data_IF_599527633479
#
_entry.id   IF_599527633479
#
_cell.length_a   1.000
_cell.length_b   1.000
_cell.length_c   1.000
_cell.angle_alpha   90.00
_cell.angle_beta   90.00
_cell.angle_gamma   90.00
#
_symmetry.space_group_name_H-M   'P 1'
#
loop_
_entity.id
_entity.type
_entity.pdbx_description
1 polymer ?
#
# COMPACT_ATOMS: atom_id res chain seq x y z
N UNK A 1 31.35 13.02 -14.99
CA UNK A 1 30.04 14.27 -14.89
C UNK A 1 28.98 13.16 -14.85
N UNK A 2 28.26 13.32 -13.75
CA UNK A 2 27.05 12.91 -14.20
C UNK A 2 26.13 12.98 -14.72
N UNK A 3 25.26 12.97 -15.77
CA UNK A 3 24.60 13.69 -17.22
C UNK A 3 23.64 13.86 -16.00
N UNK A 4 22.95 15.42 -16.16
CA UNK A 4 21.98 15.94 -15.92
C UNK A 4 20.92 15.68 -16.28
N UNK A 5 20.05 15.14 -15.27
CA UNK A 5 19.01 13.98 -15.57
C UNK A 5 17.75 15.52 -15.88
N UNK A 6 17.08 15.16 -17.14
CA UNK A 6 16.03 16.47 -17.35
C UNK A 6 15.01 15.71 -17.20
N UNK A 7 14.58 16.11 -16.40
CA UNK A 7 13.01 15.82 -15.57
C UNK A 7 11.69 16.03 -16.28
N UNK A 8 12.06 16.79 -16.78
CA UNK A 8 10.51 16.84 -18.20
C UNK A 8 10.90 15.99 -19.15
N UNK A 9 11.45 16.03 -19.89
CA UNK A 9 11.97 15.15 -20.90
C UNK A 9 11.73 13.65 -20.52
N UNK A 10 11.64 13.15 -19.30
CA UNK A 10 11.62 11.64 -18.52
C UNK A 10 9.84 11.39 -18.14
N UNK A 11 9.29 13.08 -17.71
CA UNK A 11 8.04 12.89 -17.43
C UNK A 11 7.73 12.53 -18.48
N UNK A 12 7.38 13.48 -19.97
CA UNK A 12 6.61 13.00 -20.83
C UNK A 12 7.19 11.26 -21.98
N UNK A 13 8.56 11.09 -21.60
CA UNK A 13 8.51 9.77 -21.98
C UNK A 13 7.72 9.06 -21.00
N UNK A 14 7.34 9.06 -19.85
CA UNK A 14 6.75 7.77 -19.24
C UNK A 14 4.97 8.31 -19.65
N UNK A 15 4.84 9.80 -19.52
CA UNK A 15 2.97 9.96 -20.20
C UNK A 15 3.13 9.13 -21.10
N UNK A 16 3.50 9.33 -22.75
CA UNK A 16 3.59 9.03 -23.83
C UNK A 16 3.86 7.59 -24.17
N UNK A 17 4.36 6.81 -22.87
CA UNK A 17 3.99 5.33 -22.50
C UNK A 17 2.91 4.38 -22.20
N UNK A 18 2.80 5.22 -20.75
CA UNK A 18 1.15 5.09 -20.52
C UNK A 18 0.20 5.49 -21.06
N UNK A 19 -0.16 6.20 -22.27
CA UNK A 19 -0.80 6.59 -22.90
C UNK A 19 -1.20 5.70 -24.15
N UNK A 20 -0.03 5.25 -24.33
CA UNK A 20 -0.14 4.28 -25.80
C UNK A 20 -0.15 2.78 -25.08
N UNK A 21 -0.05 2.61 -23.85
CA UNK A 21 0.03 1.03 -23.59
C UNK A 21 -0.37 0.78 -22.30
N UNK A 22 -1.43 1.52 -21.85
CA UNK A 22 -1.80 1.17 -20.02
C UNK A 22 -3.25 0.88 -20.91
N UNK A 23 -3.98 -0.33 -20.70
CA UNK A 23 -4.98 -0.87 -21.18
C UNK A 23 -6.41 0.03 -21.25
N UNK A 24 -7.02 0.12 -21.52
CA UNK A 24 -8.53 1.44 -21.61
C UNK A 24 -9.42 0.56 -20.84
N UNK A 25 -9.91 -0.61 -20.83
CA UNK A 25 -10.58 -1.18 -19.71
C UNK A 25 -9.89 -1.02 -17.75
N UNK A 26 -8.60 -1.23 -17.98
CA UNK A 26 -8.31 -1.09 -16.90
C UNK A 26 -7.98 0.59 -16.15
N UNK A 27 -7.96 1.43 -17.30
CA UNK A 27 -7.98 2.64 -16.77
C UNK A 27 -9.07 3.37 -16.74
N UNK A 28 -10.54 2.40 -17.53
CA UNK A 28 -11.77 3.09 -16.84
C UNK A 28 -12.24 2.26 -15.46
N UNK A 29 -11.53 1.22 -15.32
CA UNK A 29 -11.61 0.80 -13.87
C UNK A 29 -10.91 1.90 -12.72
N UNK A 30 -10.12 2.10 -12.83
CA UNK A 30 -9.34 3.16 -12.53
C UNK A 30 -10.16 4.75 -12.06
N UNK A 31 -10.44 4.63 -13.25
CA UNK A 31 -10.91 6.24 -13.53
C UNK A 31 -12.60 5.98 -12.64
N UNK A 32 -12.95 5.23 -12.72
CA UNK A 32 -14.45 5.07 -11.94
C UNK A 32 -13.92 4.36 -10.59
N UNK A 33 -13.24 4.75 -9.92
CA UNK A 33 -12.60 4.25 -8.75
C UNK A 33 -12.93 2.80 -8.23
N UNK A 34 -13.37 1.63 -8.75
CA UNK A 34 -13.47 0.44 -8.74
C UNK A 34 -11.84 -0.33 -8.38
N UNK A 35 -12.31 -1.12 -7.64
CA UNK A 35 -11.13 -2.11 -6.71
C UNK A 35 -10.50 -2.64 -8.25
N UNK A 36 -9.10 -2.89 -8.39
CA UNK A 36 -8.98 -3.91 -9.28
C UNK A 36 -8.43 -5.23 -8.56
N UNK A 37 -9.02 -6.42 -8.93
CA UNK A 37 -8.63 -7.60 -9.13
C UNK A 37 -7.56 -8.26 -9.21
N UNK A 38 -6.94 -9.13 -9.05
CA UNK A 38 -5.53 -9.49 -9.19
C UNK A 38 -4.94 -9.63 -11.12
N UNK A 39 -5.79 -9.85 -12.35
CA UNK A 39 -5.67 -10.09 -13.28
C UNK A 39 -5.78 -8.49 -13.84
N UNK A 40 -6.32 -7.46 -13.70
CA UNK A 40 -6.12 -6.51 -14.06
C UNK A 40 -4.56 -5.64 -13.79
N UNK A 41 -3.80 -6.27 -13.03
CA UNK A 41 -3.00 -5.55 -11.95
C UNK A 41 -1.58 -6.48 -12.64
N UNK A 42 -1.70 -7.79 -12.76
CA UNK A 42 -0.64 -8.50 -13.14
C UNK A 42 -0.50 -8.60 -15.09
N UNK A 43 -1.71 -8.39 -15.74
CA UNK A 43 -1.35 -7.68 -16.98
C UNK A 43 -1.13 -6.20 -16.90
N UNK A 44 -1.25 -5.43 -16.29
CA UNK A 44 -0.18 -3.96 -15.88
C UNK A 44 1.02 -4.38 -15.77
N UNK A 45 1.79 -5.03 -14.99
CA UNK A 45 2.82 -5.49 -14.41
C UNK A 45 4.03 -5.90 -16.04
N UNK A 46 2.81 -6.78 -16.28
CA UNK A 46 3.62 -7.58 -17.28
C UNK A 46 3.98 -6.65 -18.46
N UNK A 47 3.20 -5.49 -18.85
CA UNK A 47 3.38 -5.06 -20.16
C UNK A 47 4.88 -3.66 -19.51
N UNK A 48 5.03 -3.56 -18.14
CA UNK A 48 5.76 -2.91 -17.49
C UNK A 48 7.01 -3.31 -17.97
N UNK A 49 6.81 -4.63 -17.32
CA UNK A 49 8.05 -5.53 -17.17
C UNK A 49 8.79 -6.09 -17.91
N UNK A 50 8.24 -6.14 -19.64
CA UNK A 50 9.03 -6.45 -20.90
C UNK A 50 8.91 -4.88 -21.48
N UNK A 51 8.54 -3.75 -20.84
CA UNK A 51 9.28 -2.54 -21.02
C UNK A 51 10.86 -2.25 -20.16
N UNK A 52 10.68 -3.00 -19.26
CA UNK A 52 11.87 -2.81 -18.37
C UNK A 52 11.19 -1.85 -16.94
N UNK A 53 10.41 -1.70 -17.07
CA UNK A 53 9.70 -1.00 -15.78
C UNK A 53 8.95 -1.81 -14.61
N UNK A 54 9.33 -3.00 -14.82
CA UNK A 54 9.23 -3.79 -13.87
C UNK A 54 9.12 -3.50 -12.31
N UNK A 55 10.17 -2.91 -11.88
CA UNK A 55 10.78 -2.46 -10.78
C UNK A 55 11.17 -0.91 -10.38
N UNK A 56 10.39 -0.16 -9.99
CA UNK A 56 10.95 1.74 -10.45
C UNK A 56 12.15 1.88 -9.23
N UNK A 57 11.54 1.09 -7.88
CA UNK A 57 12.79 0.69 -7.07
C UNK A 57 13.85 0.06 -6.53
N UNK A 58 13.53 -0.78 -7.67
CA UNK A 58 14.97 -1.44 -7.61
C UNK A 58 15.98 -1.11 -8.49
N UNK A 59 17.42 -1.71 -8.10
CA UNK A 59 18.62 -1.61 -9.03
C UNK A 59 18.83 -2.37 -10.23
N UNK A 60 19.16 -1.97 -11.42
CA UNK A 60 19.64 -2.03 -12.87
C UNK A 60 19.80 -4.10 -12.73
N UNK A 61 20.49 -4.12 -12.09
CA UNK A 61 21.21 -5.37 -11.89
C UNK A 61 20.08 -6.03 -11.49
N UNK A 62 18.77 -5.87 -10.82
CA UNK A 62 18.33 -7.26 -10.66
C UNK A 62 16.74 -6.73 -10.93
N UNK A 63 16.61 -6.36 -12.11
CA UNK A 63 15.66 -6.27 -13.25
C UNK A 63 14.83 -4.95 -12.71
N UNK A 64 15.29 -4.04 -11.81
CA UNK A 64 15.06 -2.53 -11.78
C UNK A 64 15.06 -1.45 -12.98
N UNK A 65 14.41 -0.39 -12.64
CA UNK A 65 15.08 0.92 -13.52
C UNK A 65 16.23 1.58 -13.13
N UNK A 66 16.40 1.50 -11.94
CA UNK A 66 17.38 2.11 -11.14
C UNK A 66 16.97 3.58 -11.27
N UNK A 67 16.06 4.21 -10.94
CA UNK A 67 15.26 5.20 -11.02
C UNK A 67 16.21 5.90 -9.65
N UNK A 68 16.44 7.40 -9.90
CA UNK A 68 16.48 8.21 -8.14
C UNK A 68 15.41 8.39 -7.69
N UNK A 69 14.90 8.79 -6.42
CA UNK A 69 13.36 9.23 -5.82
C UNK A 69 12.81 10.43 -6.94
N UNK A 70 13.02 10.89 -7.35
CA UNK A 70 12.78 11.90 -7.73
C UNK A 70 12.32 11.51 -9.63
N UNK A 71 12.98 10.66 -9.87
CA UNK A 71 12.24 9.78 -11.25
C UNK A 71 10.91 8.95 -10.65
N UNK A 72 11.31 8.25 -9.69
CA UNK A 72 10.39 7.52 -9.18
C UNK A 72 8.48 8.26 -8.70
N UNK A 73 8.79 9.55 -8.07
CA UNK A 73 8.15 10.36 -7.84
C UNK A 73 7.01 11.22 -8.70
N UNK A 74 7.86 11.14 -9.99
CA UNK A 74 7.49 11.87 -11.33
C UNK A 74 6.87 10.70 -11.90
N UNK A 75 7.29 9.30 -11.90
CA UNK A 75 6.53 8.38 -12.58
C UNK A 75 5.07 7.96 -11.77
N UNK A 76 5.04 7.95 -10.82
CA UNK A 76 3.84 7.67 -9.57
C UNK A 76 2.89 8.65 -10.12
N UNK A 77 3.14 10.22 -10.29
CA UNK A 77 2.37 11.37 -10.43
C UNK A 77 1.75 11.18 -12.05
N UNK A 78 2.48 10.77 -12.86
CA UNK A 78 2.03 10.44 -14.18
C UNK A 78 0.93 9.17 -14.64
N UNK A 79 1.32 8.35 -13.76
CA UNK A 79 0.40 7.03 -13.55
C UNK A 79 -0.90 7.29 -13.08
N UNK A 80 -1.24 7.96 -12.26
CA UNK A 80 -2.43 8.20 -11.01
C UNK A 80 -2.91 9.40 -12.08
N UNK A 81 -2.49 10.73 -13.15
CA UNK A 81 -2.84 11.60 -13.84
C UNK A 81 -3.77 11.04 -14.99
N UNK A 82 -2.73 9.65 -15.40
CA UNK A 82 -3.35 9.28 -16.81
C UNK A 82 -4.53 7.83 -16.04
N UNK A 83 -4.65 7.91 -15.02
CA UNK A 83 -6.23 6.44 -14.91
C UNK A 83 -5.22 5.68 -14.96
N UNK A 84 -3.73 5.49 -14.66
CA UNK A 84 -3.45 4.30 -14.59
C UNK A 84 -2.96 3.51 -13.28
N UNK A 85 -3.40 2.24 -13.18
CA UNK A 85 -3.16 1.45 -11.64
C UNK A 85 -1.74 1.71 -11.03
N UNK A 86 -1.20 2.15 -9.91
CA UNK A 86 -0.07 1.48 -9.03
C UNK A 86 0.78 0.55 -9.45
N UNK A 87 1.62 0.17 -9.18
CA UNK A 87 2.26 -1.60 -9.23
C UNK A 87 1.50 -2.02 -8.05
N UNK A 88 1.66 -3.69 -7.98
CA UNK A 88 1.17 -3.92 -6.69
C UNK A 88 2.26 -4.25 -5.52
N UNK A 89 2.41 -3.85 -4.73
CA UNK A 89 3.20 -2.88 -3.31
C UNK A 89 3.81 -3.93 -3.04
N UNK A 90 3.14 -5.21 -2.48
CA UNK A 90 3.48 -6.29 -1.47
C UNK A 90 4.96 -6.81 -2.14
N UNK A 91 4.75 -7.72 -3.29
CA UNK A 91 6.44 -7.77 -4.05
C UNK A 91 7.00 -6.38 -3.72
N UNK A 92 6.88 -5.44 -4.85
CA UNK A 92 7.77 -4.89 -5.44
C UNK A 92 8.18 -3.86 -4.29
N UNK A 93 7.57 -3.32 -3.44
CA UNK A 93 8.13 -2.31 -2.56
C UNK A 93 8.09 -2.80 -0.95
N UNK A 94 7.90 -4.09 -0.61
CA UNK A 94 8.13 -4.49 0.83
C UNK A 94 9.04 -5.57 0.63
N UNK A 95 8.42 -6.95 0.07
CA UNK A 95 9.49 -8.19 0.03
C UNK A 95 10.36 -8.22 -0.60
N UNK A 96 10.76 -7.66 -1.88
CA UNK A 96 11.89 -7.58 -2.90
C UNK A 96 13.05 -6.85 -2.77
N UNK A 97 12.68 -5.55 -1.93
CA UNK A 97 13.91 -4.97 -1.61
C UNK A 97 14.41 -5.44 -0.29
N UNK A 98 13.83 -6.41 0.91
CA UNK A 98 14.06 -7.07 1.90
C UNK A 98 14.83 -8.07 1.51
N UNK A 99 14.28 -9.20 0.45
CA UNK A 99 15.50 -10.13 -0.31
C UNK A 99 16.53 -9.56 -1.11
N UNK A 100 16.47 -8.29 -1.97
CA UNK A 100 17.86 -7.59 -2.54
C UNK A 100 18.92 -7.36 -1.44
N UNK A 101 18.34 -7.31 0.15
CA UNK A 101 19.08 -6.44 0.56
C UNK A 101 19.53 -8.19 2.06
N UNK A 102 18.72 -8.89 1.98
CA UNK A 102 19.05 -9.80 3.24
C UNK A 102 18.80 -11.68 2.62
N UNK A 103 18.35 -11.67 1.33
CA UNK A 103 17.80 -12.57 1.01
C UNK A 103 19.59 -13.24 0.89
N UNK A 104 19.30 -14.76 0.73
CA UNK A 104 20.40 -15.58 -0.28
C UNK A 104 20.58 -15.45 -1.54
N UNK A 105 21.26 -15.94 -2.39
CA UNK A 105 21.26 -16.35 -3.60
C UNK A 105 20.44 -16.73 -4.67
N UNK A 106 20.24 -18.15 -3.50
CA UNK A 106 19.12 -19.14 -4.11
C UNK A 106 17.40 -18.44 -3.69
N UNK A 107 17.43 -17.63 -2.83
CA UNK A 107 16.11 -16.49 -2.64
C UNK A 107 15.54 -16.00 -3.55
N UNK A 108 16.88 -15.03 -3.86
CA UNK A 108 17.10 -14.06 -5.30
C UNK A 108 16.42 -14.65 -6.54
N UNK A 109 17.18 -15.51 -6.47
CA UNK A 109 16.96 -16.16 -8.03
C UNK A 109 15.70 -17.09 -8.10
N UNK A 110 15.28 -17.20 -6.99
CA UNK A 110 13.67 -17.63 -7.27
C UNK A 110 12.71 -17.13 -6.64
N UNK A 111 12.85 -16.10 -6.45
CA UNK A 111 11.61 -15.01 -5.80
C UNK A 111 11.04 -13.95 -6.77
N UNK A 112 12.58 -13.39 -6.98
CA UNK A 112 12.58 -11.94 -7.46
C UNK A 112 11.76 -11.93 -9.09
N UNK A 113 12.54 -12.67 -9.86
CA UNK A 113 11.66 -13.04 -11.59
C UNK A 113 9.67 -13.02 -11.48
N UNK A 114 9.22 -13.54 -10.43
CA UNK A 114 7.79 -13.60 -10.40
C UNK A 114 7.37 -12.16 -9.82
N UNK A 115 8.21 -11.27 -8.88
CA UNK A 115 7.54 -10.29 -8.43
C UNK A 115 7.69 -9.17 -9.65
N UNK A 116 9.09 -8.97 -10.32
CA UNK A 116 9.39 -8.55 -11.78
C UNK A 116 7.97 -8.38 -13.03
N UNK A 117 7.55 -9.65 -13.19
CA UNK A 117 6.44 -10.18 -14.00
C UNK A 117 5.43 -10.03 -13.70
N UNK A 118 5.08 -9.81 -12.27
CA UNK A 118 3.58 -9.65 -11.56
C UNK A 118 3.06 -11.52 -11.83
N UNK A 119 3.77 -12.91 -12.16
CA UNK A 119 3.49 -14.02 -11.61
C UNK A 119 2.69 -14.51 -10.29
N UNK A 120 3.65 -13.59 -9.47
CA UNK A 120 3.86 -14.30 -8.10
C UNK A 120 3.12 -13.14 -7.07
N UNK A 121 1.85 -13.39 -6.64
CA UNK A 121 1.13 -12.17 -5.57
C UNK A 121 1.82 -12.73 -3.91
N UNK A 122 2.15 -11.49 -3.40
CA UNK A 122 2.56 -11.25 -2.05
C UNK A 122 1.14 -10.57 -1.24
N UNK A 123 1.12 -11.20 0.26
CA UNK A 123 0.48 -11.13 0.95
C UNK A 123 1.73 -10.81 2.78
N UNK A 124 1.62 -10.20 3.20
CA UNK A 124 2.05 -9.78 4.38
C UNK A 124 1.85 -10.13 5.53
N UNK A 125 2.07 -11.25 6.60
CA UNK A 125 1.23 -11.67 7.72
C UNK A 125 1.96 -11.33 8.96
N UNK A 126 1.58 -9.74 9.20
CA UNK A 126 2.76 -8.99 9.82
C UNK A 126 1.53 -9.18 11.38
N UNK A 127 0.42 -8.13 11.48
CA UNK A 127 -0.70 -8.67 12.86
C UNK A 127 -1.45 -9.80 12.73
N UNK A 128 -1.15 -9.62 14.58
CA UNK A 128 -2.21 -10.67 15.26
C UNK A 128 -3.32 -9.72 15.63
N UNK A 129 -4.85 -10.97 16.12
CA UNK A 129 -5.43 -10.57 17.29
C UNK A 129 -5.39 -9.59 17.79
N UNK A 130 -4.01 -9.78 18.84
CA UNK A 130 -3.46 -8.83 20.44
C UNK A 130 -2.13 -8.04 19.57
N UNK A 131 -1.46 -7.97 18.50
CA UNK A 131 -0.51 -7.78 17.94
C UNK A 131 -0.66 -6.85 16.41
N UNK A 132 -0.84 -5.69 17.01
CA UNK A 132 -1.10 -4.71 15.88
C UNK A 132 0.03 -3.45 16.16
N UNK A 133 -0.58 -2.46 17.00
CA UNK A 133 0.77 -1.37 17.11
C UNK A 133 2.16 -1.76 17.75
N UNK A 134 1.74 -2.54 18.48
CA UNK A 134 2.85 -3.30 19.01
C UNK A 134 3.32 -4.68 18.71
N UNK A 135 3.26 -4.73 17.35
CA UNK A 135 3.41 -5.80 16.59
C UNK A 135 5.11 -6.94 17.65
N UNK A 136 5.79 -6.04 18.12
CA UNK A 136 6.98 -6.85 18.48
C UNK A 136 6.16 -8.32 19.59
N UNK A 137 4.90 -8.23 19.96
CA UNK A 137 3.82 -8.64 20.99
C UNK A 137 3.40 -10.06 20.30
N UNK A 138 3.89 -10.02 18.83
CA UNK A 138 3.21 -11.47 18.25
C UNK A 138 3.57 -12.79 18.76
N UNK A 139 2.34 -13.69 18.67
CA UNK A 139 2.75 -15.05 19.35
C UNK A 139 2.75 -16.01 18.14
N UNK A 140 2.57 -16.39 16.77
CA UNK A 140 2.32 -17.30 16.17
C UNK A 140 4.22 -17.41 16.03
N UNK A 141 3.95 -18.91 16.66
CA UNK A 141 5.47 -19.58 16.82
C UNK A 141 6.28 -20.69 15.62
N UNK A 142 7.92 -20.30 15.61
CA UNK A 142 7.34 -21.11 14.87
C UNK A 142 9.29 -21.83 15.39
N UNK A 143 8.68 -23.10 15.78
CA UNK A 143 9.63 -24.50 16.08
C UNK A 143 10.81 -25.01 14.91
N UNK A 144 11.90 -24.51 15.33
CA UNK A 144 13.23 -24.76 14.52
C UNK A 144 13.10 -26.81 14.34
N UNK A 145 12.50 -27.19 13.89
CA UNK A 145 13.33 -28.95 13.60
C UNK A 145 14.31 -29.07 12.48
N UNK A 146 15.53 -29.07 12.84
CA UNK A 146 16.67 -29.68 11.92
C UNK A 146 16.39 -28.30 10.62
N UNK A 147 16.15 -28.51 9.47
CA UNK A 147 16.09 -27.66 8.29
C UNK A 147 14.52 -27.93 7.80
N UNK A 148 13.55 -27.44 8.74
CA UNK A 148 12.34 -27.12 9.07
C UNK A 148 12.14 -25.99 10.30
N UNK A 149 10.89 -25.01 9.73
CA UNK A 149 10.39 -24.79 10.87
C UNK A 149 8.94 -25.08 10.95
N UNK A 150 8.26 -25.10 11.88
CA UNK A 150 7.20 -25.82 12.39
C UNK A 150 6.01 -24.62 12.65
N UNK A 151 5.23 -23.76 11.79
CA UNK A 151 4.60 -23.22 12.53
C UNK A 151 3.20 -23.25 12.55
N UNK A 152 2.97 -22.60 14.15
CA UNK A 152 1.88 -22.27 14.39
C UNK A 152 0.99 -21.05 14.67
N UNK A 153 -0.19 -20.51 14.48
CA UNK A 153 -0.39 -19.48 15.14
C UNK A 153 -1.50 -18.43 13.83
N UNK A 154 -1.81 -17.20 14.49
CA UNK A 154 -3.01 -16.62 13.78
C UNK A 154 -2.34 -15.26 13.05
N UNK A 155 -2.60 -14.88 12.31
CA UNK A 155 -2.58 -13.81 11.32
C UNK A 155 -3.87 -12.97 11.06
N UNK A 156 -4.05 -11.30 11.20
CA UNK A 156 -5.34 -10.55 10.80
C UNK A 156 -4.98 -9.97 10.13
N UNK A 157 -5.65 -9.28 9.32
CA UNK A 157 -5.91 -8.10 8.23
C UNK A 157 -5.05 -8.45 7.26
N UNK A 158 -4.84 -9.42 6.80
CA UNK A 158 -3.77 -9.62 6.11
C UNK A 158 -4.16 -9.30 4.25
N UNK A 159 -3.70 -8.27 3.61
CA UNK A 159 -4.27 -7.90 2.34
C UNK A 159 -4.32 -8.71 1.30
N UNK A 160 -5.02 -9.06 1.05
CA UNK A 160 -5.24 -10.12 -0.47
C UNK A 160 -4.60 -11.69 -0.35
N UNK A 161 -4.43 -11.95 0.91
CA UNK A 161 -4.13 -13.83 0.79
C UNK A 161 -5.05 -14.55 0.29
N UNK A 162 -6.35 -14.36 0.10
CA UNK A 162 -7.55 -14.99 -0.81
C UNK A 162 -6.51 -15.09 -2.21
N UNK A 163 -6.06 -14.01 -2.49
CA UNK A 163 -5.40 -13.68 -3.98
C UNK A 163 -3.99 -14.34 -4.57
N UNK A 164 -3.53 -13.92 -3.53
CA UNK A 164 -1.44 -14.55 -3.16
C UNK A 164 -1.39 -15.60 -3.42
N UNK A 165 -0.08 -16.05 -4.09
CA UNK A 165 0.55 -17.09 -3.64
C UNK A 165 1.53 -17.13 -2.69
N UNK A 166 1.87 -16.49 -2.26
CA UNK A 166 3.63 -16.18 -1.24
C UNK A 166 3.04 -15.44 0.24
N UNK A 167 3.10 -15.76 1.11
CA UNK A 167 3.23 -14.55 2.45
C UNK A 167 4.37 -14.84 2.76
N UNK A 168 5.02 -13.31 3.04
CA UNK A 168 5.66 -13.25 3.88
C UNK A 168 5.50 -12.66 5.39
N UNK A 169 5.75 -13.53 6.72
CA UNK A 169 5.17 -13.72 7.66
C UNK A 169 6.38 -13.11 8.80
N UNK A 170 6.27 -12.85 9.58
CA UNK A 170 6.95 -12.51 11.17
C UNK A 170 6.64 -13.81 12.18
N UNK A 171 7.09 -14.63 12.80
CA UNK A 171 6.80 -15.67 13.33
C UNK A 171 8.34 -15.46 14.66
N UNK A 172 7.88 -15.89 16.30
CA UNK A 172 8.58 -16.05 17.02
C UNK A 172 9.55 -17.65 17.54
N UNK A 173 10.53 -17.65 17.27
CA UNK A 173 11.35 -18.55 16.73
C UNK A 173 12.24 -18.78 18.03
N UNK A 174 12.10 -17.63 19.25
CA UNK A 174 13.15 -18.06 20.47
C UNK A 174 12.44 -17.01 21.38
N UNK A 175 12.51 -17.33 22.56
CA UNK A 175 11.71 -16.52 23.69
C UNK A 175 13.11 -15.61 24.34
N UNK A 176 12.70 -14.29 24.24
CA UNK A 176 14.60 -13.74 24.72
C UNK A 176 13.98 -12.58 25.76
N UNK A 177 15.11 -11.75 26.16
CA UNK A 177 14.82 -10.52 26.96
C UNK A 177 14.10 -9.56 26.13
N UNK A 178 14.51 -9.42 25.43
CA UNK A 178 13.48 -8.36 24.42
C UNK A 178 12.63 -8.69 23.64
N UNK A 179 11.28 -8.15 23.53
CA UNK A 179 10.02 -8.98 22.66
C UNK A 179 10.21 -8.39 21.15
N UNK A 180 11.71 -8.03 20.43
CA UNK A 180 12.11 -7.92 19.66
C UNK A 180 12.70 -8.78 18.76
N UNK A 181 13.67 -9.59 20.18
CA UNK A 181 14.93 -10.27 19.91
C UNK A 181 13.99 -12.16 19.09
N UNK A 182 14.77 -13.13 18.57
CA UNK A 182 13.52 -14.24 18.67
C UNK A 182 13.03 -14.12 17.52
N UNK A 183 12.33 -13.17 16.61
CA UNK A 183 11.73 -13.15 15.53
C UNK A 183 11.97 -13.07 14.19
N UNK A 184 11.90 -14.27 13.73
CA UNK A 184 12.50 -14.78 12.37
C UNK A 184 11.13 -13.88 11.21
N UNK A 185 11.85 -13.82 9.86
CA UNK A 185 10.90 -13.64 9.02
C UNK A 185 10.81 -14.52 7.45
N UNK A 186 10.08 -15.25 7.30
CA UNK A 186 9.39 -16.72 6.85
C UNK A 186 8.77 -16.41 5.75
N UNK A 187 9.53 -16.91 4.07
CA UNK A 187 8.31 -16.97 2.83
C UNK A 187 7.59 -18.40 3.12
N UNK A 188 6.49 -18.24 2.90
CA UNK A 188 5.18 -19.35 2.95
C UNK A 188 4.45 -19.12 1.98
N UNK A 189 4.38 -20.30 1.08
CA UNK A 189 3.29 -20.54 0.58
C UNK A 189 1.98 -20.55 0.72
N UNK A 190 0.96 -19.51 0.48
CA UNK A 190 -0.60 -19.58 1.18
C UNK A 190 -1.11 -20.81 0.87
N UNK A 191 -0.85 -21.37 0.19
CA UNK A 191 -1.67 -22.59 0.01
C UNK A 191 -0.64 -23.74 0.72
N UNK A 192 0.06 -23.77 1.12
CA UNK A 192 0.93 -24.89 2.27
C UNK A 192 -0.16 -25.76 3.40
N UNK A 193 -0.26 -27.09 3.46
CA UNK A 193 -0.97 -27.56 3.96
C UNK A 193 -0.79 -27.00 5.17
N UNK A 194 -1.85 -27.25 6.43
CA UNK A 194 -2.02 -26.32 7.59
C UNK A 194 -2.64 -24.84 7.08
N UNK A 195 -2.83 -24.03 5.99
CA UNK A 195 -2.70 -22.78 6.13
C UNK A 195 -4.55 -22.73 5.26
N UNK A 196 -5.55 -21.93 6.41
CA UNK A 196 -6.47 -21.92 6.01
C UNK A 196 -7.22 -20.31 6.22
N UNK A 197 -6.98 -19.70 5.03
CA UNK A 197 -7.40 -17.83 5.02
C UNK A 197 -9.15 -18.04 4.58
N UNK A 198 -9.35 -16.96 5.74
CA UNK A 198 -10.47 -16.42 5.81
C UNK A 198 -10.82 -15.27 5.81
N UNK A 199 -11.57 -14.65 4.39
CA UNK A 199 -11.74 -13.12 4.41
C UNK A 199 -12.76 -12.77 5.40
N UNK A 200 -12.08 -11.71 5.68
CA UNK A 200 -12.97 -10.13 6.64
C UNK A 200 -13.84 -9.38 5.73
N UNK A 201 -15.17 -9.38 5.82
CA UNK A 201 -15.92 -8.76 5.56
C UNK A 201 -15.91 -7.03 6.53
N UNK A 202 -15.45 -5.97 5.56
CA UNK A 202 -14.90 -4.74 6.57
C UNK A 202 -16.46 -3.87 6.16
N UNK A 203 -15.98 -2.79 6.72
CA UNK A 203 -17.36 -1.93 7.06
C UNK A 203 -17.89 -1.15 5.52
N UNK A 204 -16.73 -1.82 4.33
CA UNK A 204 -17.12 -0.80 3.40
C UNK A 204 -17.55 -1.90 2.17
N UNK A 205 -17.86 -2.94 3.03
CA UNK A 205 -18.47 -4.14 2.39
C UNK A 205 -17.20 -5.18 1.22
N UNK A 206 -16.42 -4.61 1.08
CA UNK A 206 -15.11 -5.61 0.71
C UNK A 206 -14.90 -6.61 1.93
N UNK A 207 -13.87 -7.42 1.02
CA UNK A 207 -13.26 -8.79 1.47
C UNK A 207 -11.88 -8.77 0.84
N UNK A 208 -11.35 -7.59 1.20
CA UNK A 208 -9.78 -7.39 0.84
C UNK A 208 -8.66 -7.88 1.70
N UNK A 209 -9.23 -7.91 3.27
CA UNK A 209 -7.90 -8.42 4.39
C UNK A 209 -8.70 -9.56 4.72
N UNK A 210 -8.16 -10.72 5.18
CA UNK A 210 -8.02 -11.80 6.11
C UNK A 210 -7.75 -12.26 7.47
N UNK A 211 -7.95 -13.36 7.80
CA UNK A 211 -7.41 -14.00 8.58
C UNK A 211 -6.93 -14.79 8.03
N UNK A 212 -5.48 -15.34 8.54
CA UNK A 212 -4.91 -16.44 7.92
C UNK A 212 -4.64 -17.27 9.30
N UNK A 213 -5.05 -18.75 9.42
CA UNK A 213 -4.57 -19.64 10.44
C UNK A 213 -3.43 -20.54 9.58
N UNK A 214 -2.84 -20.89 10.95
CA UNK A 214 -1.60 -21.87 10.46
C UNK A 214 -1.20 -22.89 11.35
N UNK A 215 -1.24 -23.74 11.26
CA UNK A 215 -1.78 -25.32 12.14
C UNK A 215 -0.25 -26.43 11.94
N UNK A 216 0.48 -26.37 12.48
CA UNK A 216 1.67 -27.27 12.09
C UNK A 216 1.93 -27.13 10.86
N UNK A 217 2.25 -25.85 10.25
CA UNK A 217 2.59 -25.45 8.89
C UNK A 217 4.29 -25.66 8.57
N UNK A 218 4.40 -26.43 7.87
CA UNK A 218 6.01 -27.15 7.67
C UNK A 218 6.62 -25.97 6.59
N UNK A 219 7.75 -25.08 7.02
CA UNK A 219 8.27 -24.39 6.25
C UNK A 219 10.10 -24.44 6.28
N UNK A 220 10.08 -24.99 4.67
CA UNK A 220 11.66 -24.86 4.92
C UNK A 220 12.72 -23.97 5.74
N UNK A 221 13.99 -24.58 6.14
CA UNK A 221 14.59 -23.14 6.86
C UNK A 221 15.13 -22.81 5.89
N UNK A 222 15.64 -22.77 4.65
CA UNK A 222 15.76 -21.71 3.53
C UNK A 222 14.92 -20.85 3.09
N UNK A 223 13.67 -21.02 3.54
CA UNK A 223 12.54 -19.99 3.36
C UNK A 223 12.89 -18.64 4.64
N UNK A 224 13.28 -19.37 5.43
CA UNK A 224 13.91 -17.59 7.01
C UNK A 224 14.48 -17.22 5.72
N UNK A 225 14.46 -15.83 6.24
CA UNK A 225 14.87 -14.49 5.16
C UNK A 225 16.25 -14.56 6.21
N UNK A 226 17.16 -14.39 5.81
CA UNK A 226 18.53 -13.74 6.67
C UNK A 226 18.82 -15.06 8.00
N UNK A 227 18.91 -14.55 9.10
CA UNK A 227 19.43 -15.46 10.37
C UNK A 227 18.16 -15.65 10.99
N UNK A 228 18.07 -16.89 11.28
CA UNK A 228 17.37 -16.92 12.38
C UNK A 228 17.13 -16.24 13.45
N UNK A 229 15.85 -15.41 14.42
CA UNK A 229 15.62 -14.80 15.66
C UNK A 229 16.11 -13.19 14.88
N UNK A 230 16.70 -12.73 13.82
CA UNK A 230 16.53 -11.79 13.22
C UNK A 230 15.78 -10.86 12.64
N UNK A 231 14.43 -11.36 12.48
CA UNK A 231 13.54 -11.27 11.82
C UNK A 231 12.97 -9.84 11.98
N UNK A 232 13.17 -8.89 13.15
CA UNK A 232 12.85 -7.72 13.34
C UNK A 232 13.31 -6.65 13.04
N UNK A 233 14.56 -7.10 12.57
CA UNK A 233 15.86 -6.04 11.75
C UNK A 233 15.32 -5.83 10.17
N UNK A 234 14.73 -6.88 9.52
CA UNK A 234 14.14 -7.26 8.31
C UNK A 234 12.61 -6.29 8.19
N UNK A 235 11.86 -7.14 9.29
CA UNK A 235 10.88 -5.51 9.09
C UNK A 235 10.78 -4.09 9.47
N UNK A 236 11.67 -4.36 10.49
CA UNK A 236 11.99 -2.60 10.85
C UNK A 236 12.61 -1.83 9.22
N UNK A 237 13.59 -2.79 8.47
CA UNK A 237 13.64 -2.38 6.84
C UNK A 237 12.97 -2.44 6.18
N UNK A 238 12.02 -2.99 6.20
CA UNK A 238 10.18 -3.07 5.51
C UNK A 238 9.61 -1.78 5.52
N UNK A 239 8.98 -1.29 7.10
CA UNK A 239 8.41 -1.02 7.68
C UNK A 239 9.12 0.92 7.47
N UNK A 240 10.23 1.42 7.64
CA UNK A 240 11.23 2.32 7.24
C UNK A 240 10.88 2.63 5.69
N UNK A 241 11.24 1.77 5.02
CA UNK A 241 10.68 2.12 3.13
C UNK A 241 9.60 2.61 3.20
N UNK A 242 8.50 1.92 3.86
CA UNK A 242 7.16 1.90 3.36
C UNK A 242 6.79 3.62 3.80
N UNK A 243 6.76 3.75 4.93
CA UNK A 243 6.94 5.51 5.13
C UNK A 243 6.76 6.53 4.16
N UNK A 244 7.97 6.25 3.33
CA UNK A 244 8.27 7.17 2.29
C UNK A 244 7.47 7.12 1.22
N UNK A 245 6.87 6.14 1.24
CA UNK A 245 5.46 5.67 0.30
C UNK A 245 4.29 7.47 0.62
N UNK A 246 4.48 7.27 1.54
CA UNK A 246 3.40 8.78 2.34
C UNK A 246 3.43 9.47 1.59
N UNK A 247 5.11 10.38 0.75
CA UNK A 247 4.97 11.06 0.33
C UNK A 247 4.41 11.26 -1.64
N UNK A 248 3.98 10.52 -1.72
CA UNK A 248 3.23 10.24 -3.16
C UNK A 248 1.60 10.61 -2.90
N UNK A 249 1.48 12.31 -3.29
CA UNK A 249 0.50 12.48 -2.81
C UNK A 249 -0.76 12.40 -4.24
N UNK A 250 -0.13 11.98 -4.65
CA UNK A 250 -0.67 12.00 -6.60
C UNK A 250 -2.14 11.21 -6.41
N UNK A 251 -2.30 10.27 -6.06
CA UNK A 251 -3.78 9.46 -5.30
C UNK A 251 -4.94 10.60 -4.99
N UNK A 252 -3.98 11.23 -3.83
CA UNK A 252 -4.69 12.67 -3.01
C UNK A 252 -5.66 13.72 -4.23
N UNK A 253 -4.61 13.70 -5.04
CA UNK A 253 -5.05 14.88 -6.41
C UNK A 253 -6.27 14.24 -7.47
N UNK A 254 -5.60 13.15 -7.81
CA UNK A 254 -7.13 12.39 -8.15
C UNK A 254 -8.26 12.21 -7.31
N UNK A 255 -8.38 11.84 -6.25
CA UNK A 255 -9.64 12.16 -5.85
C UNK A 255 -10.12 13.22 -5.56
N UNK A 256 -9.59 14.28 -5.70
CA UNK A 256 -10.17 16.26 -5.43
C UNK A 256 -10.42 15.76 -6.66
N UNK A 257 -9.75 16.07 -7.79
CA UNK A 257 -10.28 16.08 -9.25
C UNK A 257 -12.04 15.32 -9.41
N UNK A 258 -11.95 13.88 -8.67
CA UNK A 258 -12.99 13.13 -9.00
C UNK A 258 -14.28 14.06 -8.16
N UNK A 259 -14.00 14.55 -7.29
CA UNK A 259 -14.68 15.17 -5.79
C UNK A 259 -15.23 16.33 -7.16
N UNK A 260 -14.38 17.16 -7.59
CA UNK A 260 -15.26 18.39 -8.31
C UNK A 260 -15.92 17.83 -8.82
N UNK A 261 -15.60 16.77 -10.20
CA UNK A 261 -16.47 16.05 -10.65
C UNK A 261 -17.75 15.60 -10.59
N UNK A 262 -17.72 15.29 -9.16
CA UNK A 262 -19.00 14.60 -9.09
C UNK A 262 -19.94 16.19 -8.67
N UNK A 263 -19.22 16.98 -8.02
CA UNK A 263 -19.90 18.08 -7.18
C UNK A 263 -20.77 18.54 -8.65
N UNK A 264 -19.96 18.94 -9.88
CA UNK A 264 -20.22 20.02 -10.89
C UNK A 264 -21.44 18.89 -12.32
N UNK A 265 -21.35 17.81 -11.14
CA UNK A 265 -22.45 16.27 -12.15
C UNK A 265 -23.47 16.75 -10.92
N UNK A 266 -23.60 16.28 -10.44
CA UNK A 266 -24.99 16.25 -8.93
C UNK A 266 -25.21 17.21 -8.69
N UNK A 267 -24.57 18.58 -8.87
CA UNK A 267 -25.21 20.12 -7.82
C UNK A 267 -25.36 21.00 -8.83
N UNK A 268 -26.54 20.69 -10.37
CA UNK A 268 -26.66 21.54 -11.56
C UNK A 268 -27.15 22.43 -10.90
N UNK A 269 -28.50 21.79 -10.04
CA UNK A 269 -29.77 22.84 -9.95
C UNK A 269 -29.76 23.88 -9.60
N UNK A 270 -30.27 25.17 -9.43
CA UNK A 270 -30.00 26.55 -8.68
C UNK A 270 -30.24 26.47 -7.68
N UNK A 271 -31.18 26.03 -6.82
CA UNK A 271 -31.62 25.47 -5.52
C UNK A 271 -30.34 24.78 -4.90
N UNK A 272 -29.32 24.42 -5.43
CA UNK A 272 -28.06 23.40 -4.38
C UNK A 272 -27.12 24.57 -4.62
N UNK A 273 -27.19 25.91 -5.05
CA UNK A 273 -26.17 26.80 -5.47
C UNK A 273 -25.42 27.07 -3.87
N UNK A 274 -26.33 27.31 -2.95
CA UNK A 274 -25.56 27.62 -2.03
C UNK A 274 -24.69 26.21 -1.34
N UNK A 275 -25.20 25.13 -1.15
CA UNK A 275 -24.24 24.01 -1.06
C UNK A 275 -23.23 23.67 -1.54
N UNK A 276 -23.36 23.56 -3.07
CA UNK A 276 -22.31 23.44 -4.06
C UNK A 276 -21.45 24.69 -3.27
N UNK A 277 -21.63 25.59 -3.46
CA UNK A 277 -20.35 27.00 -3.25
C UNK A 277 -20.10 26.21 -1.61
N UNK A 278 -20.39 25.53 -0.61
CA UNK A 278 -19.92 25.49 0.32
C UNK A 278 -18.68 24.21 0.68
N UNK A 279 -19.11 23.05 -0.58
CA UNK A 279 -18.81 22.06 -0.84
C UNK A 279 -17.47 22.53 -1.58
N UNK A 280 -17.43 23.29 -2.32
CA UNK A 280 -15.94 23.70 -3.33
C UNK A 280 -15.08 24.91 -2.23
N UNK A 281 -15.77 25.33 -1.42
CA UNK A 281 -14.86 25.83 -0.40
C UNK A 281 -14.02 24.97 0.12
N UNK A 282 -14.62 23.73 1.08
CA UNK A 282 -14.45 22.66 1.89
C UNK A 282 -13.06 22.26 0.90
N UNK A 283 -13.20 22.07 -0.51
CA UNK A 283 -12.16 21.28 -1.57
C UNK A 283 -10.91 22.31 -1.77
N UNK A 284 -11.41 23.61 -2.10
CA UNK A 284 -9.99 24.81 -1.89
C UNK A 284 -9.21 24.89 -1.17
N UNK A 285 -9.82 24.69 0.11
CA UNK A 285 -8.83 24.36 1.72
C UNK A 285 -8.09 23.04 1.19
N UNK A 286 -8.68 21.77 1.29
CA UNK A 286 -8.30 20.59 1.26
C UNK A 286 -7.24 20.85 -0.08
N UNK A 287 -7.50 21.06 -0.97
CA UNK A 287 -6.23 21.56 -2.06
C UNK A 287 -5.28 22.76 -1.96
N UNK A 288 -5.50 23.41 -0.62
CA UNK A 288 -4.50 24.43 -0.16
C UNK A 288 -3.26 23.45 0.89
N UNK A 289 -3.97 22.11 1.41
CA UNK A 289 -3.30 21.84 2.62
C UNK A 289 -2.35 20.78 1.31
N UNK A 290 -3.33 20.07 0.53
CA UNK A 290 -2.82 19.13 -0.24
C UNK A 290 -1.31 19.86 -0.77
N UNK A 291 -1.52 20.99 -1.58
CA UNK A 291 -0.18 21.34 -2.28
C UNK A 291 0.85 21.44 -1.30
N UNK A 292 0.73 21.51 0.18
CA UNK A 292 1.74 21.92 0.87
C UNK A 292 1.85 20.86 1.29
N UNK A 293 1.49 19.41 1.87
CA UNK A 293 2.22 18.72 1.61
C UNK A 293 2.68 17.51 0.61
N UNK A 294 2.63 18.31 -0.43
CA UNK A 294 2.92 17.95 -1.70
C UNK A 294 4.66 18.63 -1.77
N UNK A 295 4.44 19.61 -1.54
CA UNK A 295 6.25 20.34 -0.93
C UNK A 295 7.10 19.47 0.20
N UNK A 296 6.31 19.19 1.29
CA UNK A 296 7.44 18.59 2.24
C UNK A 296 7.35 17.28 1.37
N UNK A 297 6.29 16.69 0.52
CA UNK A 297 7.13 15.29 0.41
C UNK A 297 8.41 15.41 -0.75
N UNK A 298 8.34 16.63 -1.82
CA UNK A 298 9.70 16.78 -2.40
C UNK A 298 10.75 16.68 -1.15
N UNK A 299 10.71 17.78 -0.48
CA UNK A 299 11.68 18.18 0.17
C UNK A 299 12.40 17.04 0.80
N UNK A 300 11.31 15.89 1.40
CA UNK A 300 12.10 14.44 1.63
C UNK A 300 12.63 14.00 0.64
N UNK A 301 12.39 14.06 -0.58
CA UNK A 301 12.98 13.44 -1.94
C UNK A 301 14.77 13.40 -1.83
N UNK A 302 14.43 15.32 -1.93
CA UNK A 302 15.80 16.06 -2.06
C UNK A 302 16.89 15.37 -0.67
N UNK A 303 15.98 15.33 0.89
CA UNK A 303 16.90 14.98 1.56
C UNK A 303 17.43 13.36 0.89
N UNK A 304 16.12 12.22 0.56
CA UNK A 304 17.07 10.97 0.21
C UNK A 304 17.94 11.44 -0.49
N UNK A 305 17.90 11.76 -1.55
CA UNK A 305 18.95 11.85 -2.76
C UNK A 305 20.34 12.61 -2.03
N UNK A 306 20.09 13.50 -1.62
CA UNK A 306 21.36 14.44 -0.95
C UNK A 306 21.73 13.73 0.54
N UNK A 307 21.36 12.86 0.40
CA UNK A 307 21.64 11.63 1.93
C UNK A 307 21.32 12.23 3.51
N UNK A 308 20.42 13.45 3.20
CA UNK A 308 20.47 13.96 4.49
C UNK A 308 19.00 13.16 5.19
N UNK A 309 19.16 13.05 6.48
CA UNK A 309 18.45 12.65 7.60
C UNK A 309 16.74 12.95 7.01
N UNK A 310 16.04 12.28 6.92
CA UNK A 310 14.79 12.50 7.21
C UNK A 310 14.16 12.11 8.69
N UNK A 311 13.68 13.30 9.28
CA UNK A 311 13.20 13.02 10.62
C UNK A 311 11.58 12.57 10.74
N UNK A 312 10.78 13.64 10.76
CA UNK A 312 9.39 13.67 10.69
C UNK A 312 8.51 13.41 9.78
N UNK A 313 9.09 14.49 8.53
CA UNK A 313 8.26 14.29 7.23
C UNK A 313 7.57 13.14 7.19
N UNK A 314 8.37 11.95 7.04
CA UNK A 314 6.91 10.46 6.75
C UNK A 314 6.04 10.76 7.63
N UNK A 315 5.85 10.74 8.97
CA UNK A 315 4.96 11.16 10.05
C UNK A 315 4.35 11.62 9.85
N UNK A 316 4.39 13.33 9.41
CA UNK A 316 3.71 14.53 8.83
C UNK A 316 2.93 14.17 7.93
N UNK A 317 3.46 13.68 6.79
CA UNK A 317 2.92 13.41 5.42
C UNK A 317 1.83 12.08 5.59
N UNK A 318 2.39 11.20 6.59
CA UNK A 318 1.01 10.01 6.44
C UNK A 318 -0.30 10.49 7.24
N UNK A 319 0.07 11.54 8.47
CA UNK A 319 -0.71 12.12 9.38
C UNK A 319 -1.89 12.50 8.37
N UNK A 320 -1.53 14.00 7.59
CA UNK A 320 -2.37 15.04 6.85
C UNK A 320 -2.99 14.02 5.88
N UNK A 321 -1.78 13.17 4.79
CA UNK A 321 -2.85 12.60 3.84
C UNK A 321 -3.79 11.56 4.40
N UNK A 322 -3.97 11.09 5.46
CA UNK A 322 -4.90 10.18 5.88
C UNK A 322 -6.21 10.92 6.63
N UNK A 323 -5.74 12.10 6.65
CA UNK A 323 -6.89 12.81 7.19
C UNK A 323 -7.70 13.93 6.05
N UNK A 324 -7.34 14.41 5.05
CA UNK A 324 -7.40 14.67 3.83
C UNK A 324 -8.23 13.62 2.87
N UNK A 325 -7.16 12.80 2.76
CA UNK A 325 -8.39 11.26 2.35
C UNK A 325 -9.90 10.95 3.11
N UNK A 326 -9.80 11.48 4.55
CA UNK A 326 -11.06 11.18 4.71
C UNK A 326 -12.23 12.40 4.73
N UNK A 327 -11.34 13.52 4.45
CA UNK A 327 -11.94 14.79 4.31
C UNK A 327 -12.67 15.09 2.60
N UNK A 328 -12.10 14.32 2.07
CA UNK A 328 -12.52 14.20 0.66
C UNK A 328 -13.45 13.24 -0.05
N UNK A 329 -13.72 11.60 0.78
CA UNK A 329 -14.46 11.13 1.02
C UNK A 329 -15.48 11.48 1.58
N UNK A 330 -15.53 12.34 2.54
CA UNK A 330 -16.76 12.72 3.02
C UNK A 330 -17.63 13.60 2.58
N UNK A 331 -16.80 14.88 2.04
CA UNK A 331 -17.58 15.93 0.59
C UNK A 331 -18.28 14.53 -0.14
N UNK A 332 -17.48 14.30 -1.01
CA UNK A 332 -17.96 12.77 -1.94
C UNK A 332 -19.33 12.08 -1.21
N UNK A 333 -19.26 11.58 -0.32
CA UNK A 333 -20.32 11.13 0.24
C UNK A 333 -21.66 11.61 0.52
N UNK A 334 -21.11 13.35 1.07
CA UNK A 334 -22.31 14.12 1.04
C UNK A 334 -22.82 14.76 0.03
N UNK A 335 -22.27 14.41 -1.17
CA UNK A 335 -22.96 15.10 -2.80
C UNK A 335 -23.79 13.98 -3.15
N UNK A 336 -23.27 12.81 -2.62
CA UNK A 336 -24.12 11.51 -3.35
C UNK A 336 -25.42 11.61 -2.31
N UNK A 337 -25.36 11.75 -0.94
CA UNK A 337 -26.59 12.56 -0.18
C UNK A 337 -27.74 11.72 0.64
N UNK A 338 -28.54 11.19 0.39
CA UNK A 338 -29.88 10.37 1.13
C UNK A 338 -29.56 9.19 0.46
N UNK A 339 -29.26 8.95 -0.87
CA UNK A 339 -29.29 7.51 -1.75
C UNK A 339 -28.02 6.58 -0.96
N UNK A 340 -27.13 7.21 0.12
CA UNK A 340 -26.04 7.17 0.64
C UNK A 340 -26.76 5.48 1.75
N UNK A 341 -27.37 6.37 2.61
CA UNK A 341 -27.96 5.43 3.60
C UNK A 341 -28.95 4.19 2.93
N UNK A 342 -29.78 4.30 1.92
CA UNK A 342 -30.42 3.71 1.52
C UNK A 342 -29.53 2.52 0.62
N UNK A 343 -28.59 2.12 0.23
CA UNK A 343 -28.01 1.21 -0.44
C UNK A 343 -26.55 0.40 0.26
N UNK A 344 -26.46 0.53 1.75
CA UNK A 344 -25.71 -0.12 2.35
C UNK A 344 -26.49 -1.39 1.91
N UNK A 345 -25.62 -2.41 2.28
CA UNK A 345 -26.06 -3.94 2.27
C UNK A 345 -26.47 -3.78 3.75
N UNK A 346 -27.64 -3.52 4.03
CA UNK A 346 -27.99 -4.30 5.17
C UNK A 346 -28.32 -6.03 5.89
N UNK A 347 -28.13 -6.88 5.23
CA UNK A 347 -28.22 -8.15 5.74
C UNK A 347 -27.08 -9.09 4.73
N UNK A 348 -26.75 -10.35 5.57
CA UNK A 348 -25.40 -10.84 5.42
C UNK A 348 -26.25 -11.54 3.77
N UNK A 349 -24.61 -11.41 3.35
CA UNK A 349 -24.86 -11.89 1.87
C UNK A 349 -25.35 -10.96 0.91
N UNK A 350 -25.71 -9.93 1.04
CA UNK A 350 -26.07 -8.79 -0.15
C UNK A 350 -24.65 -8.32 -0.39
N UNK A 351 -24.66 -7.79 -1.80
CA UNK A 351 -23.69 -7.04 -2.67
C UNK A 351 -23.43 -5.85 -2.76
N UNK A 352 -23.03 -5.30 -2.71
CA UNK A 352 -23.03 -3.74 -3.45
C UNK A 352 -23.20 -3.61 -4.85
N UNK A 353 -23.97 -3.00 -5.63
CA UNK A 353 -24.06 -3.21 -6.66
C UNK A 353 -22.42 -2.08 -7.49
N UNK A 354 -21.95 -2.66 -7.42
CA UNK A 354 -20.42 -2.22 -7.99
C UNK A 354 -20.29 -1.23 -9.42
N UNK A 355 -21.75 -1.47 -9.69
CA UNK A 355 -22.26 -0.50 -11.15
C UNK A 355 -22.66 1.07 -11.07
N UNK A 356 -22.98 1.52 -9.67
CA UNK A 356 -23.30 2.32 -9.49
C UNK A 356 -22.52 3.77 -8.67
N UNK A 357 -22.27 4.65 -9.30
CA UNK A 357 -21.27 5.86 -9.01
C UNK A 357 -21.18 5.93 -6.86
N UNK A 358 -22.69 6.09 -6.76
CA UNK A 358 -22.90 6.70 -5.68
C UNK A 358 -22.34 5.42 -4.74
N UNK A 359 -22.52 4.21 -4.83
CA UNK A 359 -21.72 3.15 -4.25
C UNK A 359 -20.46 3.12 -3.62
N UNK A 360 -19.50 3.16 -5.16
CA UNK A 360 -17.89 3.52 -4.93
C UNK A 360 -17.67 4.86 -4.17
N UNK A 361 -18.31 5.73 -4.17
CA UNK A 361 -18.29 6.85 -3.53
C UNK A 361 -18.58 6.49 -1.62
N UNK A 362 -19.46 5.76 -1.60
CA UNK A 362 -19.85 5.32 0.31
C UNK A 362 -18.76 4.22 0.45
N UNK A 363 -18.08 3.38 -0.51
CA UNK A 363 -17.11 2.22 0.00
C UNK A 363 -15.92 3.14 -0.11
N UNK A 364 -15.46 4.62 -0.44
CA UNK A 364 -14.12 5.05 -0.28
C UNK A 364 -14.38 5.58 1.09
N UNK A 365 -15.67 6.11 1.21
CA UNK A 365 -15.92 7.18 2.71
C UNK A 365 -15.60 6.24 3.79
N UNK A 366 -16.29 4.73 3.77
CA UNK A 366 -16.20 4.26 4.78
C UNK A 366 -14.51 2.95 4.76
N UNK A 367 -13.99 2.85 3.88
CA UNK A 367 -12.77 2.29 3.69
C UNK A 367 -11.66 3.75 4.29
N UNK A 368 -12.11 5.15 3.64
CA UNK A 368 -11.15 5.98 4.46
C UNK A 368 -11.03 5.64 6.11
N UNK A 369 -11.28 5.35 6.60
CA UNK A 369 -11.45 5.41 8.37
C UNK A 369 -10.12 4.33 8.44
N UNK A 370 -9.85 3.47 7.78
CA UNK A 370 -8.82 2.44 8.44
C UNK A 370 -7.56 3.57 8.43
N UNK A 371 -7.21 4.33 7.34
CA UNK A 371 -6.26 4.79 7.13
C UNK A 371 -5.36 6.15 8.13
N UNK A 372 -6.42 6.04 9.53
CA UNK A 372 -5.57 6.73 10.68
C UNK A 372 -5.21 5.60 11.48
N UNK A 373 -5.74 4.17 11.00
CA UNK A 373 -5.10 3.25 11.94
C UNK A 373 -4.17 2.31 11.26
N UNK A 374 -4.09 1.90 9.79
CA UNK A 374 -2.94 0.79 9.07
C UNK A 374 -1.57 1.90 8.81
N UNK A 375 -0.31 1.35 8.36
CA UNK A 375 0.48 1.89 8.23
C UNK A 375 1.03 2.48 9.38
N UNK A 376 0.97 2.12 10.84
CA UNK A 376 1.58 2.90 11.57
C UNK A 376 0.18 3.94 11.84
N UNK A 377 -0.58 3.83 13.62
CA UNK A 377 -1.61 4.65 13.76
C UNK A 377 -1.49 5.82 14.02
N UNK A 378 -2.13 6.81 14.00
CA UNK A 378 -1.91 8.43 13.98
C UNK A 378 -1.14 8.55 15.59
N UNK A 379 -1.55 7.65 16.31
CA UNK A 379 -1.29 8.23 17.49
C UNK A 379 0.57 7.29 17.86
N UNK A 380 1.09 6.37 16.79
CA UNK A 380 1.97 5.78 16.78
C UNK A 380 3.01 7.06 16.31
N UNK A 381 2.29 7.73 14.82
CA UNK A 381 3.19 8.41 13.74
C UNK A 381 3.03 10.25 15.12
N UNK A 382 2.05 10.21 15.71
CA UNK A 382 2.32 11.58 16.52
C UNK A 382 3.32 11.50 17.63
N UNK A 383 3.23 10.03 17.99
CA UNK A 383 4.58 9.74 19.09
C UNK A 383 6.19 9.71 18.63
N UNK A 384 6.05 9.08 16.73
CA UNK A 384 7.09 9.24 16.87
C UNK A 384 7.82 10.88 16.33
N UNK A 385 6.74 11.83 15.65
CA UNK A 385 7.15 13.05 15.97
C UNK A 385 7.61 13.66 17.03
N UNK A 386 6.78 13.59 18.30
CA UNK A 386 6.77 14.23 19.39
C UNK A 386 8.15 13.50 20.05
N UNK A 387 8.72 12.00 19.84
CA UNK A 387 10.29 11.68 20.25
C UNK A 387 11.50 12.61 19.29
N UNK A 388 11.25 12.76 18.27
CA UNK A 388 11.91 13.37 17.26
C UNK A 388 11.88 14.82 17.89
N UNK A 389 11.01 15.66 18.55
CA UNK A 389 10.95 17.29 18.54
C UNK A 389 11.57 17.47 20.07
N UNK A 390 11.05 16.58 21.30
CA UNK A 390 11.30 16.28 22.51
C UNK A 390 12.25 15.26 23.07
N UNK A 391 12.72 14.53 22.08
CA UNK A 391 14.12 13.71 22.76
C UNK A 391 13.46 12.50 23.72
N UNK A 392 12.19 12.60 23.74
CA UNK A 392 10.95 11.42 24.70
C UNK A 392 10.89 10.30 24.10
#
# INVERSE_FOLDING_TARGET
MSEQIDYQAFRNEVEAFVQKNCPQDIRKLVAENRKLSREPWSRWQKILHQHGWGAPNWPKELGGTGWNPKQQAIYGEVLAENDCPAQYHHGLRHIGPVLIEFGSPEQKSRYLPGILDGSDWWCQGYSEPNAGSDLASLKTRGEVRGDTIIVNGQKTWTSHAQESDLMYTLVRTSEEARKQDGISLLIIPIKAQGITVRPIRTIDGWLHVNEVFLDNVEVPLSDCIGDVGSGWKYGKFLLARERLNSANTAPLFQYLSRTRHLIAEKLTQPKHRARRTALELRLLNVEAELRGIRELGLEAIEAVMSKTPITTQPSVLKLTSSRLYQTITEIGAEVVGPEFAARMPLQEGSAFDENEQATLWIQNYFYSRVRTIYGGSDEVQKNMVARELFGH
#
